data_IF_486644952783
#
_entry.id   IF_486644952783
#
_cell.length_a   1.000
_cell.length_b   1.000
_cell.length_c   1.000
_cell.angle_alpha   90.00
_cell.angle_beta   90.00
_cell.angle_gamma   90.00
#
_symmetry.space_group_name_H-M   'P 1'
#
loop_
_entity.id
_entity.type
_entity.pdbx_description
1 polymer ?
#
# COMPACT_ATOMS: atom_id res chain seq x y z
N UNK A 1 0.71 1.54 -4.85
CA UNK A 1 0.64 0.38 -5.87
C UNK A 1 0.49 0.39 -7.05
N UNK A 2 -1.04 0.33 -7.50
CA UNK A 2 -1.37 0.60 -9.02
C UNK A 2 -0.86 2.08 -9.53
N UNK A 3 -0.48 2.96 -9.27
CA UNK A 3 0.90 3.75 -9.49
C UNK A 3 1.76 3.20 -10.81
N UNK A 4 2.52 2.36 -9.37
CA UNK A 4 3.82 1.87 -9.83
C UNK A 4 3.67 0.73 -10.81
N UNK A 5 2.78 0.12 -10.85
CA UNK A 5 2.13 -1.01 -11.84
C UNK A 5 1.28 -0.37 -13.23
N UNK A 6 0.75 1.12 -13.36
CA UNK A 6 0.34 1.64 -14.29
C UNK A 6 1.98 1.94 -15.37
N UNK A 7 2.63 2.90 -14.11
CA UNK A 7 4.25 2.88 -15.35
C UNK A 7 4.59 2.51 -15.45
N UNK A 8 4.66 0.40 -15.11
CA UNK A 8 5.70 -0.44 -15.95
C UNK A 8 4.54 -1.06 -17.11
N UNK A 9 3.64 -0.17 -17.55
CA UNK A 9 2.59 -1.00 -18.31
C UNK A 9 1.85 -1.83 -18.39
N UNK A 10 1.26 -2.20 -17.16
CA UNK A 10 0.42 -2.90 -16.55
C UNK A 10 -1.10 -2.27 -16.81
N UNK A 11 -2.22 -3.21 -17.22
CA UNK A 11 -3.75 -2.46 -17.15
C UNK A 11 -3.91 -3.05 -15.36
N UNK A 12 -4.68 -2.18 -14.77
CA UNK A 12 -4.91 -1.85 -13.43
C UNK A 12 -6.18 -1.70 -12.99
N UNK A 13 -6.79 -2.72 -11.88
CA UNK A 13 -8.18 -2.60 -11.69
C UNK A 13 -7.87 -2.30 -10.50
N UNK A 14 -8.87 -1.35 -9.44
CA UNK A 14 -9.21 -1.50 -7.56
C UNK A 14 -10.41 -1.67 -7.92
N UNK A 15 -10.76 -2.84 -6.75
CA UNK A 15 -11.93 -3.05 -6.22
C UNK A 15 -11.86 -3.08 -4.46
N UNK A 16 -13.08 -1.83 -3.67
CA UNK A 16 -12.80 -1.87 -2.76
C UNK A 16 -14.23 -1.97 -2.25
N UNK A 17 -13.79 -2.99 -1.34
CA UNK A 17 -15.15 -4.37 -0.37
C UNK A 17 -16.10 -2.69 -0.07
N UNK A 18 -15.73 -1.98 0.58
CA UNK A 18 -16.53 -0.59 1.58
C UNK A 18 -17.35 -0.04 0.62
N UNK A 19 -16.89 0.27 -0.59
CA UNK A 19 -17.29 0.94 -2.25
C UNK A 19 -18.85 -0.13 -2.33
N UNK A 20 -18.46 -1.25 -2.63
CA UNK A 20 -19.44 -2.10 -2.73
C UNK A 20 -19.39 -3.72 -2.36
N UNK A 21 -19.96 -3.92 -1.36
CA UNK A 21 -20.20 -5.01 -0.57
C UNK A 21 -21.42 -6.23 -0.91
N UNK A 22 -20.55 -6.58 -1.83
CA UNK A 22 -21.77 -7.60 -2.67
C UNK A 22 -20.49 -8.55 -3.25
N UNK A 23 -21.02 -9.66 -2.85
CA UNK A 23 -20.38 -11.09 -3.14
C UNK A 23 -20.90 -11.11 -4.83
N UNK A 24 -21.81 -10.91 -5.35
CA UNK A 24 -22.26 -11.51 -6.42
C UNK A 24 -22.34 -10.27 -7.41
N UNK A 25 -22.00 -9.58 -7.02
CA UNK A 25 -21.30 -8.15 -8.07
C UNK A 25 -19.98 -8.50 -7.93
N UNK A 26 -19.07 -8.80 -6.89
CA UNK A 26 -17.64 -9.12 -7.11
C UNK A 26 -17.22 -9.99 -7.79
N UNK A 27 -18.65 -11.20 -8.06
CA UNK A 27 -18.11 -11.94 -8.90
C UNK A 27 -18.18 -12.19 -10.44
N UNK A 28 -19.31 -11.37 -10.81
CA UNK A 28 -19.88 -11.16 -11.88
C UNK A 28 -18.13 -9.45 -12.35
N UNK A 29 -18.19 -8.57 -11.47
CA UNK A 29 -17.09 -8.17 -11.76
C UNK A 29 -15.54 -8.66 -12.10
N UNK A 30 -14.89 -9.92 -11.35
CA UNK A 30 -14.24 -10.84 -11.64
C UNK A 30 -14.36 -11.31 -12.94
N UNK A 31 -14.97 -11.89 -13.27
CA UNK A 31 -15.20 -12.65 -14.91
C UNK A 31 -15.14 -11.57 -15.37
N UNK A 32 -16.16 -10.14 -15.52
CA UNK A 32 -15.71 -9.27 -16.63
C UNK A 32 -14.34 -8.81 -16.89
N UNK A 33 -13.91 -8.55 -15.79
CA UNK A 33 -12.33 -8.03 -15.60
C UNK A 33 -11.40 -9.37 -16.12
N UNK A 34 -11.58 -10.30 -16.16
CA UNK A 34 -10.81 -11.48 -15.83
C UNK A 34 -9.21 -11.16 -16.11
N UNK A 35 -8.94 -10.89 -14.99
CA UNK A 35 -7.36 -10.54 -14.49
C UNK A 35 -6.91 -11.35 -14.46
N UNK A 36 -5.24 -11.80 -14.97
CA UNK A 36 -4.15 -12.15 -15.04
C UNK A 36 -3.69 -12.71 -13.61
N UNK A 37 -3.38 -11.69 -12.75
CA UNK A 37 -3.41 -11.18 -11.26
C UNK A 37 -4.18 -10.68 -10.62
N UNK A 38 -4.36 -11.06 -9.46
CA UNK A 38 -5.13 -10.74 -8.41
C UNK A 38 -4.24 -10.34 -7.15
N UNK A 39 -4.44 -8.94 -6.84
CA UNK A 39 -3.76 -8.69 -5.62
C UNK A 39 -4.70 -8.54 -4.68
N UNK A 40 -4.47 -9.12 -3.04
CA UNK A 40 -5.33 -9.04 -2.00
C UNK A 40 -4.51 -8.40 -1.12
N UNK A 41 -5.05 -7.25 -0.77
CA UNK A 41 -3.92 -6.17 0.52
C UNK A 41 -4.96 -6.96 1.92
N UNK A 42 -3.87 -7.29 2.78
CA UNK A 42 -4.29 -7.92 4.49
C UNK A 42 -3.72 -6.64 5.44
N UNK A 43 -5.00 -6.73 6.25
CA UNK A 43 -4.21 -5.75 7.26
C UNK A 43 -4.92 -6.91 8.67
N UNK A 44 -3.95 -7.37 9.50
CA UNK A 44 -4.50 -8.51 10.48
C UNK A 44 -5.40 -8.51 11.21
N UNK A 45 -6.36 -7.68 11.38
CA UNK A 45 -8.11 -7.40 11.57
C UNK A 45 -8.48 -8.34 10.58
N UNK A 46 -8.14 -8.10 9.32
CA UNK A 46 -8.96 -8.45 8.09
C UNK A 46 -8.38 -9.70 7.70
N UNK A 47 -7.61 -10.79 8.17
CA UNK A 47 -7.61 -12.35 7.86
C UNK A 47 -8.53 -13.08 7.52
N UNK A 48 -9.97 -13.28 8.13
CA UNK A 48 -10.50 -13.61 8.01
C UNK A 48 -11.49 -13.13 6.79
N UNK A 49 -11.74 -12.03 6.38
CA UNK A 49 -12.21 -11.45 5.55
C UNK A 49 -11.83 -11.98 4.21
N UNK A 50 -9.98 -11.93 4.23
CA UNK A 50 -9.09 -12.19 2.76
C UNK A 50 -9.21 -13.69 2.81
N UNK A 51 -9.03 -14.37 3.89
CA UNK A 51 -9.39 -15.82 3.39
C UNK A 51 -10.57 -16.06 2.48
N UNK A 52 -11.98 -15.53 2.73
CA UNK A 52 -12.95 -15.35 2.61
C UNK A 52 -13.03 -15.12 0.67
N UNK A 53 -12.44 -13.95 1.21
CA UNK A 53 -11.96 -13.14 -0.31
C UNK A 53 -11.31 -13.59 -1.50
N UNK A 54 -10.19 -14.47 -0.73
CA UNK A 54 -9.45 -15.32 -1.87
C UNK A 54 -10.10 -16.76 -2.72
N UNK A 55 -11.04 -17.59 -1.77
CA UNK A 55 -11.77 -18.56 -1.45
C UNK A 55 -12.78 -18.19 -2.86
N UNK A 56 -13.25 -16.67 -2.73
CA UNK A 56 -14.34 -16.45 -3.32
C UNK A 56 -13.43 -16.09 -5.37
N UNK A 57 -12.41 -15.26 -4.86
CA UNK A 57 -11.74 -15.28 -6.30
C UNK A 57 -11.22 -17.05 -6.96
N UNK A 58 -10.40 -17.74 -6.35
CA UNK A 58 -10.37 -18.89 -6.52
C UNK A 58 -11.36 -19.92 -7.41
N UNK A 59 -12.70 -19.56 -6.97
CA UNK A 59 -14.04 -20.38 -7.50
C UNK A 59 -14.30 -19.66 -8.67
N UNK A 60 -14.24 -17.99 -8.90
CA UNK A 60 -14.21 -17.61 -10.15
C UNK A 60 -13.67 -17.61 -11.10
N UNK A 61 -12.05 -16.94 -10.73
CA UNK A 61 -10.84 -17.50 -11.58
C UNK A 61 -10.24 -18.62 -10.61
N UNK A 62 -9.81 -19.99 -11.42
CA UNK A 62 -9.58 -21.15 -10.69
C UNK A 62 -7.85 -20.91 -11.27
N UNK A 63 -7.75 -20.22 -12.61
CA UNK A 63 -6.07 -20.41 -12.51
C UNK A 63 -5.55 -19.01 -12.47
N UNK A 64 -6.16 -17.91 -11.91
CA UNK A 64 -5.46 -16.67 -11.69
C UNK A 64 -4.05 -16.85 -10.42
N UNK A 65 -3.38 -16.25 -11.03
CA UNK A 65 -2.57 -15.86 -10.10
C UNK A 65 -2.45 -14.88 -9.04
N UNK A 66 -3.07 -15.54 -7.87
CA UNK A 66 -2.91 -14.84 -6.44
C UNK A 66 -1.78 -14.07 -5.50
N UNK A 67 -1.92 -12.93 -5.53
CA UNK A 67 -0.52 -12.42 -4.55
C UNK A 67 -1.03 -11.76 -3.75
N UNK A 68 -0.77 -12.20 -2.17
CA UNK A 68 -1.16 -11.22 -1.08
C UNK A 68 0.06 -10.09 -0.54
N UNK A 69 -0.81 -9.59 -0.07
CA UNK A 69 0.46 -8.19 0.83
C UNK A 69 -0.02 -7.12 1.76
N UNK A 70 0.57 -6.18 2.05
CA UNK A 70 0.34 -5.58 3.11
C UNK A 70 0.99 -6.03 4.74
N UNK A 71 0.57 -4.63 5.87
CA UNK A 71 0.77 -5.30 6.97
C UNK A 71 0.92 -6.32 7.87
N UNK A 72 0.03 -7.34 7.46
CA UNK A 72 -0.21 -8.76 7.93
C UNK A 72 0.96 -9.55 7.19
N UNK A 73 0.78 -10.07 6.09
CA UNK A 73 2.00 -10.72 5.50
C UNK A 73 3.86 -10.15 5.66
N UNK A 74 3.85 -8.73 5.55
CA UNK A 74 4.82 -8.30 6.67
C UNK A 74 5.49 -8.71 7.75
N UNK A 75 4.15 -8.72 8.13
CA UNK A 75 4.44 -8.87 10.43
C UNK A 75 4.44 -10.73 11.18
N UNK A 76 3.61 -11.13 9.44
CA UNK A 76 3.93 -12.26 9.80
C UNK A 76 5.23 -13.38 9.63
N UNK A 77 5.39 -15.02 9.88
CA UNK A 77 6.42 -15.70 9.42
C UNK A 77 6.11 -16.35 8.23
N UNK A 78 7.01 -16.19 7.66
CA UNK A 78 6.88 -16.40 5.99
C UNK A 78 6.02 -18.00 5.62
N UNK A 79 6.68 -19.12 6.29
CA UNK A 79 5.51 -20.39 6.71
C UNK A 79 4.19 -20.15 7.14
N UNK A 80 4.26 -19.29 8.41
CA UNK A 80 2.83 -19.92 9.20
C UNK A 80 1.93 -19.01 8.15
N UNK A 81 2.08 -18.04 7.43
CA UNK A 81 1.18 -16.98 6.15
C UNK A 81 0.85 -17.72 5.00
N UNK A 82 1.84 -18.44 4.63
CA UNK A 82 1.46 -19.56 3.18
C UNK A 82 1.09 -20.19 3.54
N UNK A 83 0.95 -21.41 4.66
CA UNK A 83 0.33 -21.89 4.73
C UNK A 83 -1.20 -21.43 5.45
N UNK A 84 -1.73 -20.35 6.26
CA UNK A 84 -2.62 -19.94 6.01
C UNK A 84 -3.00 -19.31 4.88
N UNK A 85 -2.55 -19.19 3.89
CA UNK A 85 -2.86 -18.51 2.84
C UNK A 85 -2.47 -19.25 1.61
N UNK A 86 -2.59 -20.81 1.98
CA UNK A 86 -2.49 -21.90 0.87
C UNK A 86 -2.65 -21.69 -0.43
N UNK A 87 -3.96 -21.05 -0.74
CA UNK A 87 -4.56 -21.04 -2.13
C UNK A 87 -3.67 -19.38 -2.89
N UNK A 88 -2.86 -18.91 -1.94
CA UNK A 88 -1.93 -17.94 -2.71
C UNK A 88 -0.57 -18.46 -3.43
N UNK A 89 -0.47 -17.92 -4.78
CA UNK A 89 0.63 -17.86 -4.67
C UNK A 89 2.42 -17.38 -5.07
N UNK A 90 1.90 -16.05 -4.26
CA UNK A 90 2.91 -14.99 -4.33
C UNK A 90 2.57 -14.45 -2.56
N UNK A 91 3.65 -14.27 -1.97
CA UNK A 91 2.93 -12.87 -0.83
C UNK A 91 4.10 -11.75 -0.78
N UNK A 92 4.07 -10.67 -1.08
CA UNK A 92 4.98 -9.55 -0.68
C UNK A 92 5.02 -9.10 0.65
N UNK A 93 6.51 -9.10 1.15
CA UNK A 93 6.58 -8.35 2.46
C UNK A 93 7.14 -6.65 2.53
N UNK A 94 6.93 -6.11 3.51
CA UNK A 94 7.83 -4.52 3.75
C UNK A 94 6.88 -4.03 1.74
N UNK A 95 7.33 -3.15 1.66
CA UNK A 95 7.49 -2.17 0.76
C UNK A 95 7.68 -2.60 -0.66
N UNK A 96 6.66 -2.09 -1.45
CA UNK A 96 6.33 -3.35 -2.72
C UNK A 96 6.23 -2.70 -4.13
N UNK A 97 6.61 -1.49 -3.95
CA UNK A 97 6.01 -0.47 -5.41
C UNK A 97 7.26 -0.35 -6.26
N UNK A 98 8.10 -1.32 -5.61
CA UNK A 98 9.41 -1.65 -6.58
C UNK A 98 9.70 -2.96 -7.29
N UNK A 99 9.57 -4.57 -5.79
CA UNK A 99 9.54 -5.51 -6.34
C UNK A 99 8.11 -6.27 -6.56
N UNK A 100 7.50 -5.13 -6.64
CA UNK A 100 5.99 -5.57 -7.31
C UNK A 100 5.65 -5.70 -8.95
N UNK A 101 5.98 -4.64 -9.19
CA UNK A 101 6.73 -4.29 -10.39
C UNK A 101 7.69 -5.35 -11.33
N UNK A 102 8.94 -5.91 -10.92
CA UNK A 102 9.56 -6.30 -10.96
C UNK A 102 9.57 -8.18 -10.92
N UNK A 103 8.42 -8.49 -10.50
CA UNK A 103 7.85 -9.92 -10.31
C UNK A 103 6.89 -9.96 -11.61
N UNK A 104 5.97 -8.90 -11.65
CA UNK A 104 5.71 -9.13 -12.98
C UNK A 104 6.14 -9.44 -14.05
N UNK A 105 7.12 -8.08 -13.96
CA UNK A 105 7.97 -8.37 -15.55
C UNK A 105 9.10 -9.89 -15.75
N UNK A 106 8.99 -10.06 -14.49
CA UNK A 106 9.77 -11.45 -14.52
C UNK A 106 8.68 -12.92 -14.89
N UNK A 107 7.46 -12.96 -14.67
CA UNK A 107 6.59 -13.50 -14.79
C UNK A 107 5.96 -13.39 -15.95
N UNK A 108 6.09 -12.28 -16.77
CA UNK A 108 5.76 -11.73 -18.22
C UNK A 108 6.80 -12.64 -18.70
N UNK A 109 7.51 -12.95 -18.73
CA UNK A 109 8.96 -13.36 -19.52
C UNK A 109 8.35 -15.40 -19.84
N UNK A 110 7.31 -15.71 -19.54
CA UNK A 110 6.74 -17.02 -19.49
C UNK A 110 5.55 -16.75 -20.85
N UNK A 111 5.31 -17.55 -21.51
CA UNK A 111 4.06 -18.01 -22.43
C UNK A 111 2.90 -17.48 -22.27
N UNK A 112 3.10 -18.45 -21.15
CA UNK A 112 1.71 -18.67 -20.32
C UNK A 112 2.22 -18.21 -18.72
N UNK A 113 0.97 -17.62 -18.14
CA UNK A 113 1.47 -17.68 -16.58
C UNK A 113 1.72 -18.79 -15.68
N UNK A 114 2.51 -18.61 -15.29
CA UNK A 114 3.58 -20.05 -14.43
C UNK A 114 2.58 -20.30 -13.24
N UNK A 115 2.28 -21.64 -13.13
CA UNK A 115 1.36 -21.94 -11.86
C UNK A 115 2.51 -22.24 -10.33
N UNK A 116 1.62 -22.56 -9.69
CA UNK A 116 2.87 -22.66 -8.19
C UNK A 116 3.58 -23.40 -8.44
N UNK A 117 4.83 -23.17 -8.57
CA UNK A 117 6.20 -24.19 -7.96
C UNK A 117 6.83 -24.43 -9.32
N UNK A 118 5.97 -23.82 -10.43
CA UNK A 118 6.88 -23.68 -11.94
C UNK A 118 8.20 -22.54 -12.04
N UNK A 119 7.76 -21.44 -11.27
CA UNK A 119 9.17 -20.71 -11.50
C UNK A 119 10.29 -21.04 -10.58
N UNK A 120 11.44 -20.94 -10.74
CA UNK A 120 12.66 -21.46 -10.15
C UNK A 120 13.32 -21.13 -9.02
N UNK A 121 13.33 -21.49 -7.56
CA UNK A 121 13.86 -20.63 -6.71
C UNK A 121 14.55 -19.67 -7.10
N UNK A 122 15.89 -20.21 -8.13
CA UNK A 122 16.67 -18.76 -8.43
C UNK A 122 16.29 -17.75 -8.97
N UNK A 123 15.24 -18.23 -9.89
CA UNK A 123 14.69 -16.90 -10.67
C UNK A 123 13.87 -15.68 -9.76
N UNK A 124 13.10 -16.34 -8.65
CA UNK A 124 12.56 -15.76 -8.08
C UNK A 124 13.54 -14.95 -7.01
N UNK A 125 14.93 -15.56 -7.03
CA UNK A 125 15.83 -14.58 -5.87
C UNK A 125 15.98 -12.97 -6.33
N UNK A 126 16.14 -12.24 -5.22
CA UNK A 126 16.55 -10.70 -5.07
C UNK A 126 15.20 -9.57 -5.36
N UNK A 127 14.04 -10.50 -5.44
CA UNK A 127 12.98 -9.65 -5.18
C UNK A 127 12.61 -9.68 -3.99
N UNK A 128 12.70 -8.17 -3.44
CA UNK A 128 12.86 -7.83 -2.25
C UNK A 128 11.64 -8.15 -1.43
N UNK A 129 11.43 -8.82 -0.21
CA UNK A 129 10.27 -9.01 0.58
C UNK A 129 9.79 -10.18 -0.11
N UNK A 130 9.55 -10.82 -1.38
CA UNK A 130 9.22 -11.90 -1.97
C UNK A 130 8.90 -13.20 -0.90
N UNK A 131 7.73 -14.16 -1.21
CA UNK A 131 7.39 -15.24 -0.51
C UNK A 131 6.70 -16.47 -1.32
N UNK A 132 7.34 -17.64 -1.25
CA UNK A 132 6.91 -18.19 -1.98
C UNK A 132 6.86 -19.50 -1.90
N UNK A 133 6.02 -20.52 -2.96
CA UNK A 133 6.25 -22.24 -2.73
C UNK A 133 7.00 -22.74 -3.89
N UNK A 134 8.68 -23.62 -2.82
CA UNK A 134 9.09 -24.16 -4.40
C UNK A 134 9.76 -25.89 -3.41
N UNK A 135 8.97 -26.64 -4.85
CA UNK A 135 9.28 -28.09 -3.82
C UNK A 135 8.21 -28.10 -2.44
N UNK A 136 7.39 -28.11 -2.30
CA UNK A 136 6.35 -28.08 -1.24
C UNK A 136 7.58 -27.07 -0.21
N UNK A 137 8.20 -26.65 -0.07
CA UNK A 137 8.76 -25.52 0.68
C UNK A 137 8.33 -24.36 0.65
N UNK A 138 8.81 -23.32 1.42
CA UNK A 138 8.08 -22.05 1.30
C UNK A 138 9.69 -21.27 1.45
N UNK A 139 10.25 -20.51 0.58
CA UNK A 139 10.87 -19.83 0.27
C UNK A 139 11.01 -17.74 0.52
N UNK A 140 11.73 -17.17 0.81
CA UNK A 140 11.34 -15.86 0.97
C UNK A 140 12.61 -15.13 0.86
N UNK A 141 12.74 -14.05 0.15
CA UNK A 141 13.66 -13.01 0.01
C UNK A 141 13.50 -11.75 1.16
N UNK A 142 14.67 -11.13 1.85
CA UNK A 142 14.40 -10.36 3.02
C UNK A 142 14.40 -9.07 2.12
N UNK A 143 13.69 -8.39 3.16
CA UNK A 143 12.65 -7.04 3.11
C UNK A 143 13.96 -5.95 2.63
N UNK A 144 13.57 -5.00 1.89
CA UNK A 144 14.55 -3.93 1.36
C UNK A 144 12.89 -2.88 1.37
N UNK A 145 13.39 -1.50 1.99
CA UNK A 145 12.49 -0.19 1.85
C UNK A 145 13.04 0.55 1.31
N UNK A 146 12.05 1.64 0.46
CA UNK A 146 12.70 2.22 -0.52
C UNK A 146 13.35 3.73 -0.10
N UNK A 147 14.52 3.85 -0.01
CA UNK A 147 15.16 4.97 0.49
C UNK A 147 14.55 6.25 -0.02
N UNK A 148 14.49 6.66 -1.05
CA UNK A 148 14.03 7.73 -1.67
C UNK A 148 12.44 7.89 -2.03
N UNK A 149 11.42 8.17 -1.38
CA UNK A 149 10.18 8.21 -1.56
C UNK A 149 9.69 9.13 -1.95
N UNK A 150 10.47 10.35 -2.90
CA UNK A 150 10.08 11.06 -4.18
C UNK A 150 10.68 9.88 -5.24
N UNK A 151 10.87 9.15 -5.52
CA UNK A 151 11.12 8.37 -6.61
C UNK A 151 9.57 7.02 -6.55
N UNK A 152 8.95 7.36 -5.53
CA UNK A 152 7.61 6.74 -5.76
C UNK A 152 6.66 7.70 -6.53
N UNK A 153 6.03 7.61 -7.80
CA UNK A 153 4.79 8.46 -8.17
C UNK A 153 3.78 8.20 -7.04
N UNK A 154 2.84 9.29 -7.10
CA UNK A 154 1.64 9.51 -6.39
C UNK A 154 0.49 8.33 -6.61
N UNK A 155 0.03 8.10 -5.54
CA UNK A 155 -1.47 7.16 -5.92
C UNK A 155 -2.21 7.73 -6.87
N UNK A 156 -2.56 6.72 -7.33
CA UNK A 156 -3.26 6.90 -8.61
C UNK A 156 -5.19 7.57 -8.22
N UNK A 157 -4.96 8.87 -7.93
CA UNK A 157 -5.93 8.95 -7.66
C UNK A 157 -7.23 9.40 -8.24
N UNK A 158 -7.20 9.32 -9.74
CA UNK A 158 -7.75 8.75 -10.48
C UNK A 158 -9.05 7.04 -10.36
N UNK A 159 -8.28 6.86 -9.83
CA UNK A 159 -8.78 5.43 -9.36
C UNK A 159 -9.33 5.19 -7.68
N UNK A 160 -8.92 5.98 -7.14
CA UNK A 160 -9.38 5.97 -5.64
C UNK A 160 -9.65 7.64 -5.35
N UNK A 161 -10.88 7.84 -6.20
CA UNK A 161 -11.64 9.59 -5.88
C UNK A 161 -12.04 9.99 -4.68
N UNK A 162 -11.13 10.44 -3.88
CA UNK A 162 -11.15 10.95 -2.82
C UNK A 162 -12.86 11.65 -2.53
N UNK A 163 -13.26 12.24 -3.51
CA UNK A 163 -15.03 12.87 -3.25
C UNK A 163 -15.80 11.44 -3.01
N UNK A 164 -15.49 10.29 -3.91
CA UNK A 164 -16.60 9.58 -3.61
C UNK A 164 -16.47 8.71 -2.38
N UNK A 165 -15.39 8.32 -1.82
CA UNK A 165 -15.20 8.00 -0.61
C UNK A 165 -15.80 8.94 0.99
N UNK A 166 -15.35 10.41 1.04
CA UNK A 166 -16.26 11.02 1.85
C UNK A 166 -17.47 11.18 1.83
N UNK A 167 -18.53 10.62 0.80
CA UNK A 167 -19.56 10.82 0.43
C UNK A 167 -20.20 9.46 1.09
N UNK A 168 -19.38 8.49 1.23
CA UNK A 168 -19.59 6.95 1.78
C UNK A 168 -19.57 7.38 3.54
N UNK A 169 -18.69 7.99 3.97
CA UNK A 169 -18.81 8.24 5.87
C UNK A 169 -19.69 9.50 5.85
N UNK A 170 -20.06 10.10 4.56
CA UNK A 170 -21.11 11.42 4.91
C UNK A 170 -20.41 12.56 5.65
N UNK A 171 -19.01 12.83 5.42
CA UNK A 171 -18.27 13.60 5.88
C UNK A 171 -18.54 14.72 4.28
N UNK A 172 -18.73 15.67 5.46
CA UNK A 172 -19.26 17.07 4.55
C UNK A 172 -17.85 17.59 3.69
N UNK A 173 -17.38 17.41 4.16
CA UNK A 173 -15.52 17.91 3.44
C UNK A 173 -15.07 16.86 3.13
N UNK A 174 -14.62 16.75 1.75
CA UNK A 174 -14.18 16.07 1.08
C UNK A 174 -12.10 16.03 1.23
N UNK A 175 -12.23 14.29 1.99
CA UNK A 175 -10.35 14.70 2.42
C UNK A 175 -10.25 13.55 1.90
N UNK A 176 -8.60 13.32 1.91
CA UNK A 176 -7.75 12.33 1.47
C UNK A 176 -6.70 12.07 2.22
N UNK A 177 -5.83 10.91 2.45
CA UNK A 177 -5.15 10.52 3.13
C UNK A 177 -3.99 11.25 2.57
N UNK A 178 -2.58 11.25 3.33
CA UNK A 178 -1.06 11.80 2.88
C UNK A 178 -0.14 11.21 3.82
N UNK A 179 0.78 10.87 2.76
CA UNK A 179 1.92 10.30 3.77
C UNK A 179 3.20 10.76 3.22
N UNK A 180 3.59 11.90 4.86
CA UNK A 180 4.97 12.56 3.96
C UNK A 180 6.28 11.64 4.52
N UNK A 181 6.29 10.85 5.04
CA UNK A 181 7.36 10.15 6.33
C UNK A 181 6.97 8.59 5.81
N UNK A 182 7.70 7.50 5.81
CA UNK A 182 7.89 5.75 6.30
C UNK A 182 8.70 5.94 6.99
N UNK A 183 8.38 4.96 7.89
CA UNK A 183 9.49 4.69 9.22
C UNK A 183 9.19 5.06 10.55
N UNK A 184 9.14 4.47 11.48
CA UNK A 184 9.39 5.14 13.20
C UNK A 184 10.53 4.59 13.93
N UNK A 185 11.45 5.49 14.50
CA UNK A 185 12.48 5.29 15.19
C UNK A 185 11.59 4.40 17.02
N UNK A 186 10.62 5.17 17.31
CA UNK A 186 9.78 4.15 18.16
C UNK A 186 10.01 2.99 18.53
N UNK A 187 10.63 2.38 19.67
CA UNK A 187 11.44 1.19 20.22
C UNK A 187 9.64 0.95 21.19
N UNK A 188 8.31 1.00 20.87
CA UNK A 188 7.06 0.74 21.54
C UNK A 188 6.84 -0.72 21.51
N UNK A 189 7.20 -1.51 22.61
CA UNK A 189 6.74 -2.72 23.03
C UNK A 189 5.65 -3.62 22.62
N UNK A 190 4.73 -2.57 21.80
CA UNK A 190 3.42 -3.59 21.78
C UNK A 190 3.19 -3.04 19.73
N UNK A 191 4.05 -2.39 19.32
CA UNK A 191 3.73 -1.92 17.97
C UNK A 191 4.51 -2.67 16.89
N UNK A 192 4.08 -3.13 15.55
CA UNK A 192 4.59 -3.59 14.79
C UNK A 192 4.87 -2.77 13.39
N UNK A 193 4.06 -1.76 13.44
CA UNK A 193 4.70 -0.34 12.34
C UNK A 193 5.89 -0.73 11.41
N UNK A 194 7.07 -0.61 12.64
CA UNK A 194 8.12 -1.33 12.20
C UNK A 194 8.69 -2.38 11.12
N UNK A 195 7.76 -3.21 11.30
CA UNK A 195 7.96 -4.62 10.39
C UNK A 195 7.53 -4.29 9.14
N UNK A 196 6.85 -3.14 8.76
CA UNK A 196 6.74 -2.54 7.27
C UNK A 196 7.12 -1.69 7.08
N UNK A 197 7.29 -0.71 7.78
CA UNK A 197 8.10 0.21 7.08
C UNK A 197 9.32 1.08 8.15
N UNK A 198 10.14 0.13 8.63
CA UNK A 198 11.04 0.13 9.17
C UNK A 198 11.28 1.14 10.34
N UNK A 199 12.36 1.10 10.78
CA UNK A 199 12.86 2.21 12.31
C UNK A 199 13.71 3.02 11.48
N UNK A 200 13.62 3.30 10.66
CA UNK A 200 14.68 4.66 9.78
C UNK A 200 13.50 5.45 9.37
N UNK A 201 13.34 7.05 9.54
CA UNK A 201 12.47 8.05 9.05
C UNK A 201 12.78 7.99 8.15
N UNK A 202 12.21 8.03 7.00
CA UNK A 202 11.99 8.16 5.37
C UNK A 202 11.37 9.52 4.87
N UNK A 203 11.53 10.62 4.46
CA UNK A 203 10.68 11.63 4.25
C UNK A 203 10.68 11.88 2.80
N UNK A 204 9.98 12.36 2.33
CA UNK A 204 9.63 12.49 1.44
C UNK A 204 9.67 14.14 0.94
N UNK A 205 9.90 14.74 0.16
CA UNK A 205 10.96 16.65 0.23
C UNK A 205 9.17 17.28 0.09
N UNK A 206 9.18 18.42 1.11
CA UNK A 206 7.98 19.07 1.62
C UNK A 206 7.07 19.67 -0.23
N UNK A 207 8.09 19.95 -1.16
CA UNK A 207 7.82 20.16 -2.56
C UNK A 207 7.32 19.45 -3.24
N UNK A 208 7.32 17.97 -2.92
CA UNK A 208 7.05 16.60 -3.47
C UNK A 208 5.23 16.41 -3.03
N UNK A 209 5.63 16.55 -1.64
CA UNK A 209 4.49 16.64 -0.85
C UNK A 209 3.00 17.90 -1.00
N UNK A 210 3.82 19.00 -1.44
CA UNK A 210 3.13 20.27 -1.27
C UNK A 210 2.04 19.84 -2.85
N UNK A 211 2.96 19.42 -3.97
CA UNK A 211 2.82 19.20 -5.19
C UNK A 211 1.40 17.83 -5.40
N UNK A 212 1.80 17.26 -4.90
CA UNK A 212 0.05 16.43 -4.45
C UNK A 212 -0.60 16.39 -4.27
N UNK A 213 -0.63 17.55 -2.91
CA UNK A 213 -1.79 18.53 -2.04
C UNK A 213 -2.55 19.04 -3.10
N UNK A 214 -1.75 20.04 -3.92
CA UNK A 214 -2.00 21.13 -4.84
C UNK A 214 -2.74 20.72 -6.34
N UNK A 215 -2.36 19.17 -6.62
CA UNK A 215 -3.58 18.01 -7.45
C UNK A 215 -4.59 17.97 -6.82
N UNK A 216 -4.20 16.96 -5.33
CA UNK A 216 -6.16 16.74 -4.85
C UNK A 216 -6.75 17.92 -4.32
N UNK A 217 -6.54 19.19 -3.94
CA UNK A 217 -7.03 20.45 -3.84
C UNK A 217 -7.95 21.18 -4.83
N UNK A 218 -6.82 20.94 -6.10
CA UNK A 218 -7.74 21.68 -7.45
C UNK A 218 -8.18 20.88 -8.09
N UNK A 219 -8.09 19.37 -8.37
CA UNK A 219 -8.79 18.43 -9.31
C UNK A 219 -9.81 17.62 -8.17
N UNK A 220 -9.62 17.46 -7.31
CA UNK A 220 -10.74 16.51 -6.32
C UNK A 220 -11.02 17.42 -5.44
N UNK A 221 -11.62 18.54 -5.24
CA UNK A 221 -11.92 19.15 -3.61
C UNK A 221 -11.72 19.07 -2.90
N UNK A 222 -10.28 18.54 -2.36
CA UNK A 222 -9.75 18.35 -1.36
C UNK A 222 -9.52 19.49 -0.45
N UNK A 223 -9.95 19.64 0.82
CA UNK A 223 -10.23 20.49 1.87
C UNK A 223 -9.84 19.90 3.14
N UNK A 224 -9.67 19.14 2.86
CA UNK A 224 -8.92 18.40 4.37
C UNK A 224 -7.97 17.06 3.97
N UNK A 225 -7.08 16.92 4.23
CA UNK A 225 -5.47 16.06 4.46
C UNK A 225 -5.47 15.97 6.21
N UNK A 226 -5.46 13.90 5.65
CA UNK A 226 -5.05 13.23 6.81
C UNK A 226 -3.63 12.55 6.50
N UNK A 227 -2.57 13.16 7.37
CA UNK A 227 -1.31 13.09 7.67
C UNK A 227 -1.64 11.43 8.41
N UNK A 228 -1.08 10.55 7.68
CA UNK A 228 -0.61 9.13 8.17
C UNK A 228 0.25 8.35 7.90
N UNK A 229 1.29 8.85 8.32
CA UNK A 229 2.73 9.14 8.89
C UNK A 229 2.58 8.69 10.80
N UNK A 230 3.87 7.44 10.61
CA UNK A 230 3.91 6.91 12.07
C UNK A 230 4.34 7.97 12.83
N UNK A 231 5.09 8.93 12.30
CA UNK A 231 6.17 10.18 13.32
C UNK A 231 5.98 11.18 12.06
N UNK A 232 5.06 12.24 12.12
CA UNK A 232 4.73 13.47 11.25
C UNK A 232 5.58 14.46 11.67
N UNK A 233 5.73 14.60 13.25
CA UNK A 233 6.81 15.62 13.63
C UNK A 233 7.89 15.51 13.52
N UNK A 234 8.76 14.10 13.46
CA UNK A 234 10.27 13.83 13.67
C UNK A 234 11.10 14.13 12.80
N UNK A 235 10.43 15.07 11.47
CA UNK A 235 11.48 15.56 10.88
C UNK A 235 10.56 16.78 10.22
N UNK A 236 11.08 17.70 11.74
CA UNK A 236 10.57 19.11 11.74
C UNK A 236 11.14 20.05 11.19
N UNK A 237 11.92 19.91 10.03
CA UNK A 237 11.96 20.92 9.19
C UNK A 237 11.32 20.43 8.03
N UNK A 238 10.91 19.89 7.69
CA UNK A 238 10.46 19.16 6.49
C UNK A 238 8.67 19.70 6.58
N UNK A 239 8.50 18.78 8.11
CA UNK A 239 7.20 19.75 8.52
C UNK A 239 6.67 21.17 8.15
N UNK A 240 7.69 21.93 9.09
CA UNK A 240 7.97 23.47 8.30
C UNK A 240 7.77 23.99 7.37
N UNK A 241 8.87 23.41 6.63
CA UNK A 241 9.03 24.06 5.37
C UNK A 241 7.33 23.55 4.09
N UNK A 242 6.79 22.49 4.68
CA UNK A 242 5.20 22.02 3.81
C UNK A 242 4.22 23.09 4.55
N UNK A 243 4.32 23.28 5.83
CA UNK A 243 3.62 24.51 5.99
C UNK A 243 3.77 25.68 5.63
N UNK A 244 5.06 26.51 5.44
CA UNK A 244 5.36 27.31 4.79
C UNK A 244 4.80 27.37 3.12
N UNK A 245 5.13 26.30 2.36
CA UNK A 245 4.63 26.26 1.06
C UNK A 245 3.20 26.23 1.00
N UNK A 246 2.45 25.68 2.17
CA UNK A 246 0.98 25.75 2.08
C UNK A 246 0.44 27.13 2.18
N UNK A 247 1.01 27.57 3.51
CA UNK A 247 0.45 29.09 3.26
C UNK A 247 0.85 30.20 2.62
N UNK A 248 2.18 30.04 1.68
CA UNK A 248 2.58 30.80 0.53
C UNK A 248 1.46 30.62 -0.57
N UNK A 249 1.11 28.97 -0.44
CA UNK A 249 0.22 28.98 -1.64
C UNK A 249 -1.25 29.01 -1.31
N UNK A 250 -1.76 29.86 0.01
CA UNK A 250 -2.95 30.28 0.59
C UNK A 250 -3.67 29.33 -0.21
N UNK A 251 -3.89 27.94 0.54
CA UNK A 251 -4.55 26.66 0.28
C UNK A 251 -5.17 26.74 1.42
N UNK A 252 -6.80 27.29 1.42
CA UNK A 252 -7.58 26.71 2.78
C UNK A 252 -7.83 25.42 2.78
N UNK A 253 -7.39 24.77 3.73
CA UNK A 253 -7.33 23.37 4.53
C UNK A 253 -7.56 23.30 5.66
N UNK A 254 -8.34 22.04 6.11
CA UNK A 254 -8.20 21.13 7.36
C UNK A 254 -7.23 20.13 7.24
N UNK A 255 -6.70 19.79 8.35
CA UNK A 255 -5.32 18.98 8.42
C UNK A 255 -5.34 18.67 9.89
N UNK A 256 -5.20 17.03 9.67
CA UNK A 256 -5.04 16.66 11.00
C UNK A 256 -3.57 15.34 10.90
N UNK A 257 -3.20 15.32 12.22
CA UNK A 257 -2.33 13.80 12.23
C UNK A 257 -3.09 12.47 12.39
N UNK A 258 -3.35 11.54 11.88
CA UNK A 258 -4.21 10.19 12.31
C UNK A 258 -3.32 9.86 13.11
N UNK A 259 -2.50 9.72 13.33
CA UNK A 259 -0.87 8.83 13.96
C UNK A 259 -0.27 8.87 15.14
N UNK A 260 -0.12 8.64 15.96
CA UNK A 260 0.93 8.10 16.92
C UNK A 260 2.08 9.13 17.01
N UNK A 261 2.00 10.01 17.28
CA UNK A 261 2.96 11.54 17.56
C UNK A 261 3.36 11.01 19.00
N UNK A 262 4.07 10.73 19.18
CA UNK A 262 5.26 10.35 20.55
C UNK A 262 5.11 12.37 21.48
N UNK A 263 4.86 11.89 22.45
CA UNK A 263 4.69 13.73 23.40
C UNK A 263 5.86 14.36 22.94
N UNK A 264 7.20 13.62 23.80
CA UNK A 264 8.70 13.81 23.76
C UNK A 264 9.13 14.58 22.03
N UNK A 265 8.05 14.56 21.24
CA UNK A 265 8.79 15.26 19.46
C UNK A 265 7.33 16.68 19.83
N UNK A 266 6.59 17.20 20.76
CA UNK A 266 6.02 18.46 20.63
C UNK A 266 6.64 19.63 21.65
N UNK A 267 6.75 20.32 20.66
CA UNK A 267 7.27 21.60 21.20
C UNK A 267 6.45 23.02 21.32
N UNK A 268 6.60 24.07 21.42
CA UNK A 268 6.01 25.17 21.26
C UNK A 268 6.46 25.51 19.69
N UNK A 269 7.15 25.07 19.28
CA UNK A 269 7.36 25.52 17.77
C UNK A 269 6.77 24.29 17.00
N UNK A 270 6.23 23.39 17.21
CA UNK A 270 5.58 22.45 16.66
C UNK A 270 3.73 22.47 16.85
N UNK A 271 3.66 23.19 18.41
CA UNK A 271 2.05 23.57 18.49
C UNK A 271 1.60 24.83 18.62
N UNK A 272 1.80 25.82 17.22
CA UNK A 272 1.47 26.94 17.08
C UNK A 272 -0.26 26.99 17.21
#
# INVERSE_FOLDING_TARGET
>A
MAAALKKHGHEVYIRDWNMNPSIEDFRQWLTEKNPDIVGVKIFTKDVKAAKETISIIRVTLPDVLIIIGGPHPSASEPEELMEDFKESNFAMRGEAEISFPLLLEKINQFKEIPIRGEVTHEYLTGIAGLVWWFNDQVFHNPISLIEDLDTIDFPCWEMINPSFYSQLVNVKVTNAPIITTRGCPGKCSFCSAYMVNGRRIRSRNAANVFKEMSLLYTQYNVRRFMFTDNCFTARRENMKALCVLIIDGKMDIEWDCVSYERLDNLDDETLP
#
